data_IF_488306741953
#
_entry.id   IF_488306741953
#
_cell.length_a   1.000
_cell.length_b   1.000
_cell.length_c   1.000
_cell.angle_alpha   90.00
_cell.angle_beta   90.00
_cell.angle_gamma   90.00
#
_symmetry.space_group_name_H-M   'P 1'
#
loop_
_entity.id
_entity.type
_entity.pdbx_description
1 polymer ?
#
# COMPACT_ATOMS: atom_id res chain seq x y z
N UNK A 1 3.97 3.64 -16.32
CA UNK A 1 4.89 4.73 -15.09
C UNK A 1 5.72 4.55 -15.34
N UNK A 2 6.85 5.53 -14.76
CA UNK A 2 8.29 5.18 -14.64
C UNK A 2 8.94 6.16 -13.28
N UNK A 3 9.61 5.89 -12.72
CA UNK A 3 10.76 6.53 -11.62
C UNK A 3 12.04 7.23 -11.89
N UNK A 4 11.66 8.37 -11.38
CA UNK A 4 13.32 9.53 -11.68
C UNK A 4 14.08 9.54 -10.60
N UNK A 5 15.42 8.80 -10.83
CA UNK A 5 16.20 9.01 -9.57
C UNK A 5 16.64 11.11 -9.18
N UNK A 6 15.92 11.61 -8.14
CA UNK A 6 15.86 12.79 -7.84
C UNK A 6 17.10 13.28 -6.72
N UNK A 7 17.82 12.25 -5.86
CA UNK A 7 19.08 12.23 -5.42
C UNK A 7 20.02 11.95 -5.43
N UNK A 8 20.70 13.62 -5.46
CA UNK A 8 22.27 13.11 -6.14
C UNK A 8 23.35 12.19 -6.15
N UNK A 9 23.04 11.88 -4.83
CA UNK A 9 24.27 10.76 -4.36
C UNK A 9 23.50 9.26 -4.51
N UNK A 10 22.74 9.13 -5.47
CA UNK A 10 22.41 7.90 -5.77
C UNK A 10 22.63 7.84 -7.59
N UNK A 11 23.70 6.56 -7.35
CA UNK A 11 24.24 6.24 -8.56
C UNK A 11 22.74 6.39 -9.92
N UNK A 12 22.69 6.84 -11.01
CA UNK A 12 21.85 7.12 -11.96
C UNK A 12 20.83 8.06 -11.73
N UNK A 13 21.53 9.12 -10.75
CA UNK A 13 20.66 10.21 -11.08
C UNK A 13 20.24 11.18 -11.99
N UNK A 14 19.45 11.45 -11.81
CA UNK A 14 18.36 11.88 -13.31
C UNK A 14 17.83 11.20 -14.44
N UNK A 15 18.13 9.74 -13.66
CA UNK A 15 17.77 8.77 -15.13
C UNK A 15 15.62 8.47 -14.54
N UNK A 16 15.66 8.27 -15.61
CA UNK A 16 13.89 7.45 -15.95
C UNK A 16 14.21 5.85 -15.82
N UNK A 17 13.47 5.38 -15.46
CA UNK A 17 13.52 3.82 -15.24
C UNK A 17 12.38 3.62 -15.50
N UNK A 18 11.69 2.36 -15.85
CA UNK A 18 10.75 2.17 -16.02
C UNK A 18 9.94 0.79 -14.87
N UNK A 19 9.11 1.35 -14.04
CA UNK A 19 8.63 0.35 -12.96
C UNK A 19 8.26 -0.76 -13.01
N UNK A 20 8.80 -1.52 -12.68
CA UNK A 20 8.36 -3.34 -12.59
C UNK A 20 7.13 -3.09 -11.62
N UNK A 21 7.52 -2.62 -10.32
CA UNK A 21 6.25 -2.73 -9.10
C UNK A 21 6.74 -1.48 -8.29
N UNK A 22 5.47 -1.51 -7.85
CA UNK A 22 5.80 -0.28 -6.51
C UNK A 22 4.59 -0.85 -5.25
N UNK A 23 5.01 -0.18 -4.23
CA UNK A 23 3.85 -0.58 -3.17
C UNK A 23 4.11 1.11 -2.74
N UNK A 24 3.59 1.51 -1.23
CA UNK A 24 3.32 3.03 -0.73
C UNK A 24 5.13 3.21 -0.36
N UNK A 25 6.10 2.14 -0.18
CA UNK A 25 7.14 2.88 0.40
C UNK A 25 8.24 2.73 -0.61
N UNK A 26 8.50 1.80 -1.41
CA UNK A 26 9.21 1.62 -2.27
C UNK A 26 9.07 1.38 -3.68
N UNK A 27 9.52 1.46 -4.66
CA UNK A 27 9.59 1.34 -6.27
C UNK A 27 10.71 0.07 -6.65
N UNK A 28 10.49 -0.64 -7.29
CA UNK A 28 10.74 -1.65 -8.25
C UNK A 28 11.46 -1.22 -9.84
N UNK A 29 12.66 -1.05 -10.27
CA UNK A 29 12.63 -0.80 -11.70
C UNK A 29 13.34 -1.65 -12.00
N UNK A 30 13.51 -1.87 -13.53
CA UNK A 30 14.20 -2.38 -14.42
C UNK A 30 15.88 -1.16 -14.68
N UNK A 31 16.94 -2.22 -13.94
CA UNK A 31 17.78 -1.44 -14.25
C UNK A 31 19.34 -2.23 -15.50
N UNK A 32 19.81 -0.68 -16.35
CA UNK A 32 20.34 -1.47 -17.52
C UNK A 32 21.47 -2.77 -17.24
N UNK A 33 21.69 -3.03 -16.45
CA UNK A 33 22.68 -4.63 -15.93
C UNK A 33 22.19 -5.64 -16.31
N UNK A 34 22.19 -6.27 -17.83
CA UNK A 34 22.21 -8.03 -17.66
C UNK A 34 21.06 -8.74 -16.55
N UNK A 35 21.19 -8.64 -15.67
CA UNK A 35 19.83 -9.05 -14.49
C UNK A 35 19.13 -8.15 -13.45
N UNK A 36 19.31 -7.06 -13.49
CA UNK A 36 19.43 -5.75 -12.56
C UNK A 36 18.54 -5.47 -12.07
N UNK A 37 17.11 -5.59 -11.35
CA UNK A 37 15.94 -5.27 -10.47
C UNK A 37 16.62 -4.50 -9.34
N UNK A 38 16.48 -3.38 -9.33
CA UNK A 38 16.79 -2.56 -8.07
C UNK A 38 15.38 -1.77 -7.47
N UNK A 39 15.75 -1.51 -6.16
CA UNK A 39 14.39 -0.97 -5.04
C UNK A 39 14.93 0.60 -4.99
N UNK A 40 14.36 1.44 -4.67
CA UNK A 40 14.40 2.96 -4.36
C UNK A 40 13.22 2.68 -3.30
N UNK A 41 14.09 3.66 -2.15
CA UNK A 41 12.19 4.13 -1.42
C UNK A 41 11.69 5.01 -2.47
N UNK A 42 10.52 5.28 -2.37
CA UNK A 42 9.73 6.46 -3.01
C UNK A 42 10.10 7.73 -3.14
N UNK A 43 10.81 8.36 -1.76
CA UNK A 43 11.51 9.14 -1.73
C UNK A 43 12.76 10.20 -2.07
N UNK A 44 13.37 8.90 -2.90
CA UNK A 44 14.48 8.92 -3.41
C UNK A 44 14.52 9.24 -5.01
N UNK A 45 13.27 9.78 -5.05
CA UNK A 45 12.84 10.14 -6.36
C UNK A 45 11.84 10.55 -6.31
N UNK A 46 11.36 10.58 -7.94
CA UNK A 46 9.87 11.05 -8.06
C UNK A 46 8.86 10.24 -9.41
N UNK A 47 7.50 9.96 -9.27
CA UNK A 47 7.11 9.26 -10.42
C UNK A 47 6.73 9.74 -11.64
N UNK A 48 7.28 9.67 -12.46
CA UNK A 48 6.75 9.90 -13.78
C UNK A 48 5.42 9.13 -14.56
N UNK A 49 4.27 10.00 -14.32
CA UNK A 49 3.57 9.51 -14.68
C UNK A 49 3.52 9.45 -16.56
N UNK A 50 2.93 8.27 -16.87
CA UNK A 50 2.22 7.42 -18.50
C UNK A 50 1.14 7.80 -19.21
N UNK A 51 0.04 8.19 -18.12
CA UNK A 51 -1.11 7.93 -18.14
C UNK A 51 -2.48 8.17 -16.80
N UNK A 52 -3.55 8.07 -16.89
CA UNK A 52 -4.65 8.82 -16.40
C UNK A 52 -4.62 7.77 -14.89
N UNK A 53 -4.17 6.64 -14.83
CA UNK A 53 -4.16 5.76 -13.61
C UNK A 53 -2.68 6.15 -13.19
N UNK A 54 -1.43 6.29 -13.87
CA UNK A 54 -0.56 6.83 -12.74
C UNK A 54 -0.60 8.05 -12.27
N UNK A 55 -1.48 9.23 -12.97
CA UNK A 55 -1.63 10.49 -12.04
C UNK A 55 -2.30 10.40 -10.64
N UNK A 56 -3.68 9.22 -10.80
CA UNK A 56 -4.20 9.14 -9.57
C UNK A 56 -3.14 8.57 -8.46
N UNK A 57 -2.55 7.29 -8.92
CA UNK A 57 -1.84 6.78 -8.07
C UNK A 57 -0.50 8.11 -7.63
N UNK A 58 -0.01 8.90 -8.42
CA UNK A 58 0.86 9.72 -7.85
C UNK A 58 0.31 11.09 -6.95
N UNK A 59 -0.92 11.27 -6.86
CA UNK A 59 -1.78 12.15 -6.46
C UNK A 59 -2.34 11.51 -5.00
N UNK A 60 -2.80 10.47 -4.80
CA UNK A 60 -3.23 10.06 -3.86
C UNK A 60 -2.11 8.31 -3.88
N UNK A 61 -0.92 8.49 -3.25
CA UNK A 61 0.03 7.68 -3.43
C UNK A 61 -0.68 6.30 -1.75
N UNK A 62 -1.56 7.13 -0.97
CA UNK A 62 -2.09 5.74 0.36
C UNK A 62 -2.90 5.17 -0.38
N UNK A 63 -3.27 4.96 -1.70
CA UNK A 63 -4.04 3.96 -2.46
C UNK A 63 -2.90 3.00 -2.02
N UNK A 64 -1.81 2.83 -2.34
CA UNK A 64 -0.65 1.61 -2.72
C UNK A 64 -0.58 0.93 -1.14
N UNK A 65 -1.29 1.31 -0.18
CA UNK A 65 -1.05 0.75 0.76
C UNK A 65 -2.52 -0.50 0.91
N UNK A 66 -3.25 -0.44 -0.31
CA UNK A 66 -4.35 -1.20 -0.33
C UNK A 66 -3.73 -2.47 -1.19
N UNK A 67 -3.68 -3.36 -0.91
CA UNK A 67 -2.89 -4.80 -1.27
C UNK A 67 -4.07 -5.27 -2.89
N UNK A 68 -3.84 -4.75 -3.39
CA UNK A 68 -4.29 -5.48 -4.67
C UNK A 68 -4.33 -7.07 -4.99
N UNK A 69 -5.31 -8.00 -5.10
CA UNK A 69 -5.45 -8.96 -5.44
C UNK A 69 -4.57 -9.70 -6.61
N UNK A 70 -4.22 -10.84 -6.58
CA UNK A 70 -3.31 -11.16 -7.93
C UNK A 70 -4.02 -11.60 -9.31
N UNK A 71 -4.10 -10.91 -10.63
CA UNK A 71 -4.96 -10.43 -11.46
C UNK A 71 -5.99 -9.40 -11.49
N UNK A 72 -5.79 -8.39 -10.38
CA UNK A 72 -6.68 -7.23 -10.23
C UNK A 72 -5.50 -6.16 -10.92
N UNK A 73 -6.15 -5.39 -11.75
CA UNK A 73 -5.19 -4.46 -12.34
C UNK A 73 -5.02 -3.10 -11.58
N UNK A 74 -4.49 -2.06 -12.14
CA UNK A 74 -3.93 -0.53 -11.57
C UNK A 74 -5.54 0.27 -11.52
N UNK A 75 -6.22 -0.28 -12.39
CA UNK A 75 -7.61 0.00 -13.01
C UNK A 75 -8.48 0.33 -11.03
N UNK A 76 -8.62 -0.88 -10.79
CA UNK A 76 -8.92 -0.99 -9.52
C UNK A 76 -9.30 0.56 -8.45
N UNK A 77 -7.79 1.46 -8.12
CA UNK A 77 -7.59 2.72 -7.57
C UNK A 77 -8.05 3.62 -8.43
N UNK A 78 -8.27 3.61 -10.10
CA UNK A 78 -9.34 4.73 -9.95
C UNK A 78 -10.45 4.59 -10.05
N UNK A 79 -11.04 2.93 -9.96
CA UNK A 79 -12.29 2.69 -9.76
C UNK A 79 -12.80 3.39 -8.38
N UNK A 80 -12.09 2.89 -7.60
CA UNK A 80 -12.31 3.55 -5.95
C UNK A 80 -12.11 5.14 -5.79
N UNK A 81 -11.64 5.60 -6.38
CA UNK A 81 -11.60 7.35 -7.21
C UNK A 81 -12.46 8.19 -7.52
N UNK A 82 -12.84 7.26 -8.52
CA UNK A 82 -14.54 7.60 -9.17
C UNK A 82 -15.54 7.62 -8.77
N UNK A 83 -15.82 6.34 -8.32
CA UNK A 83 -16.85 5.75 -6.87
C UNK A 83 -16.99 6.89 -5.67
N UNK A 84 -15.76 7.46 -5.32
CA UNK A 84 -16.10 8.08 -3.91
C UNK A 84 -16.49 9.38 -4.59
N UNK A 85 -16.43 9.99 -5.82
CA UNK A 85 -16.15 11.56 -6.37
C UNK A 85 -17.59 11.28 -6.96
N UNK A 86 -18.43 10.13 -7.49
CA UNK A 86 -20.10 9.66 -7.68
C UNK A 86 -20.53 9.58 -6.74
N UNK A 87 -19.96 9.05 -5.60
CA UNK A 87 -21.17 8.71 -4.43
C UNK A 87 -21.16 10.44 -2.92
N UNK A 88 -20.30 10.63 -2.94
CA UNK A 88 -19.72 11.44 -2.20
C UNK A 88 -19.12 12.90 -2.48
N UNK A 89 -18.07 13.65 -2.62
CA UNK A 89 -17.22 14.68 -3.00
C UNK A 89 -16.22 14.17 -3.77
N UNK A 90 -15.21 15.49 -4.42
CA UNK A 90 -14.11 15.44 -5.11
C UNK A 90 -13.19 15.02 -4.22
N UNK A 91 -12.47 13.81 -4.30
CA UNK A 91 -11.12 13.72 -3.53
C UNK A 91 -10.37 14.44 -3.43
N UNK A 92 -9.42 14.99 -2.38
CA UNK A 92 -8.69 15.86 -2.03
C UNK A 92 -7.48 15.34 -0.84
N UNK A 93 -7.96 14.69 -0.43
CA UNK A 93 -6.86 13.61 0.55
C UNK A 93 -7.74 12.43 0.70
N UNK A 94 -6.59 11.47 1.05
CA UNK A 94 -7.25 10.63 1.62
C UNK A 94 -6.39 9.23 2.36
N UNK A 95 -6.75 8.83 3.42
CA UNK A 95 -5.88 7.76 4.51
C UNK A 95 -6.80 6.57 4.39
N UNK A 96 -5.85 5.75 3.92
CA UNK A 96 -5.96 4.30 3.92
C UNK A 96 -5.83 3.57 5.22
N UNK A 97 -6.70 3.55 5.95
CA UNK A 97 -6.43 2.82 7.78
C UNK A 97 -6.57 1.53 7.80
N UNK A 98 -6.94 0.47 6.84
CA UNK A 98 -7.33 -0.75 7.09
C UNK A 98 -7.68 -1.23 5.59
N UNK A 99 -6.91 -2.31 5.09
CA UNK A 99 -7.44 -3.21 4.05
C UNK A 99 -7.67 -4.53 4.18
N UNK A 100 -9.02 -4.93 4.85
CA UNK A 100 -9.29 -6.63 4.93
C UNK A 100 -10.15 -7.03 3.56
N UNK A 101 -8.93 -8.30 2.98
CA UNK A 101 -9.74 -9.23 1.88
C UNK A 101 -10.58 -10.53 2.57
N UNK A 102 -11.95 -10.25 2.60
CA UNK A 102 -12.56 -10.89 3.23
C UNK A 102 -13.13 -12.22 2.75
N UNK A 103 -13.35 -12.25 1.01
CA UNK A 103 -12.78 -13.70 0.34
C UNK A 103 -12.15 -13.80 -0.40
N UNK A 104 -11.20 -14.65 -0.74
CA UNK A 104 -11.03 -15.18 -2.38
C UNK A 104 -11.25 -16.39 -2.42
N UNK A 105 -12.02 -17.06 -3.77
CA UNK A 105 -12.40 -18.19 -4.75
C UNK A 105 -11.85 -18.82 -5.35
N UNK A 106 -11.40 -19.80 -5.55
CA UNK A 106 -10.63 -20.67 -6.48
C UNK A 106 -11.23 -20.65 -7.42
N UNK A 107 -11.93 -19.55 -7.99
CA UNK A 107 -12.26 -19.16 -9.30
C UNK A 107 -12.11 -17.66 -9.78
N UNK A 108 -11.21 -17.53 -8.60
CA UNK A 108 -10.76 -15.80 -8.96
C UNK A 108 -11.67 -14.66 -8.27
N UNK A 109 -12.98 -14.91 -7.84
CA UNK A 109 -13.76 -14.04 -7.11
C UNK A 109 -13.28 -13.61 -6.09
N UNK A 110 -13.40 -12.29 -5.56
CA UNK A 110 -12.66 -11.80 -4.65
C UNK A 110 -13.70 -11.19 -3.84
N UNK A 111 -13.61 -10.54 -2.59
CA UNK A 111 -14.47 -9.50 -1.64
C UNK A 111 -13.30 -8.89 -0.90
N UNK A 112 -13.67 -7.48 -1.04
CA UNK A 112 -12.67 -6.46 -0.04
C UNK A 112 -13.47 -5.31 0.99
N UNK A 113 -13.12 -5.21 2.02
CA UNK A 113 -13.53 -4.25 2.86
C UNK A 113 -12.43 -3.57 3.30
N UNK A 114 -12.64 -1.70 2.85
CA UNK A 114 -11.39 -1.01 2.98
C UNK A 114 -11.93 -0.06 3.90
N UNK A 115 -11.26 0.68 4.96
CA UNK A 115 -11.21 1.57 5.65
C UNK A 115 -10.65 3.23 5.77
N UNK A 116 -11.14 4.27 5.02
CA UNK A 116 -10.96 5.37 5.03
C UNK A 116 -11.03 6.53 5.59
N UNK A 117 -10.20 7.58 5.65
CA UNK A 117 -10.53 8.19 6.28
C UNK A 117 -10.42 9.84 5.02
N UNK A 118 -11.30 10.77 4.53
CA UNK A 118 -11.49 10.86 3.54
C UNK A 118 -11.20 12.61 3.77
N UNK A 119 -10.80 13.06 3.08
CA UNK A 119 -10.92 14.76 3.10
C UNK A 119 -10.46 15.44 4.61
N UNK A 120 -9.90 14.43 5.82
CA UNK A 120 -9.43 14.54 6.82
C UNK A 120 -11.22 15.55 7.41
N UNK A 121 -12.57 14.67 6.87
CA UNK A 121 -13.72 15.12 7.03
C UNK A 121 -14.75 13.76 7.48
N UNK A 122 -14.67 12.74 6.35
CA UNK A 122 -15.54 11.86 6.32
C UNK A 122 -14.75 10.27 6.63
N UNK A 123 -14.91 9.51 7.36
CA UNK A 123 -14.68 7.86 7.30
C UNK A 123 -15.47 7.45 6.69
N UNK A 124 -14.80 6.62 6.06
CA UNK A 124 -15.62 5.92 4.94
C UNK A 124 -15.35 4.56 4.70
N UNK A 125 -16.15 3.49 4.48
CA UNK A 125 -16.22 2.25 4.34
C UNK A 125 -16.18 1.73 2.83
N UNK A 126 -15.56 1.13 2.24
CA UNK A 126 -15.68 0.83 0.95
C UNK A 126 -15.55 -0.95 1.04
N UNK A 127 -16.69 -1.33 0.19
CA UNK A 127 -16.61 -2.96 -0.10
C UNK A 127 -16.68 -3.27 -1.66
N UNK A 128 -15.52 -3.65 -1.92
CA UNK A 128 -15.13 -3.84 -3.46
C UNK A 128 -15.26 -5.41 -3.34
N UNK A 129 -15.55 -5.35 -4.81
CA UNK A 129 -15.77 -6.89 -5.11
C UNK A 129 -15.15 -6.93 -6.89
N UNK A 130 -14.95 -7.73 -7.24
CA UNK A 130 -14.56 -8.63 -8.30
C UNK A 130 -14.30 -9.74 -8.87
N UNK A 131 -13.46 -9.55 -9.97
CA UNK A 131 -12.94 -11.26 -10.64
C UNK A 131 -11.74 -10.82 -10.86
N UNK A 132 -10.92 -11.34 -10.94
CA UNK A 132 -9.37 -11.47 -11.72
C UNK A 132 -9.34 -11.43 -13.29
N UNK A 133 -8.54 -10.64 -13.53
CA UNK A 133 -8.38 -10.50 -14.98
C UNK A 133 -9.85 -9.86 -15.71
N UNK A 134 -10.53 -9.24 -15.36
CA UNK A 134 -12.05 -8.86 -15.75
C UNK A 134 -12.02 -7.10 -15.07
N UNK A 135 -11.52 -6.36 -15.24
CA UNK A 135 -11.84 -4.79 -15.26
C UNK A 135 -13.37 -4.45 -14.59
N UNK A 136 -14.37 -4.83 -16.23
CA UNK A 136 -15.19 -4.31 -15.90
C UNK A 136 -16.24 -5.16 -14.63
N UNK A 137 -15.49 -6.38 -13.98
CA UNK A 137 -16.49 -6.85 -12.73
C UNK A 137 -16.43 -6.32 -11.57
N UNK A 138 -15.44 -5.01 -11.52
CA UNK A 138 -15.30 -4.51 -10.24
C UNK A 138 -16.25 -3.64 -10.10
N UNK A 139 -16.83 -3.97 -8.61
CA UNK A 139 -17.98 -2.67 -7.85
C UNK A 139 -17.87 -2.33 -6.60
N UNK A 140 -17.95 -1.24 -6.25
CA UNK A 140 -17.42 -0.34 -5.38
C UNK A 140 -18.82 -0.40 -4.50
N UNK A 141 -19.45 -0.40 -3.64
CA UNK A 141 -20.07 0.19 -2.29
C UNK A 141 -19.83 0.85 -0.93
N UNK A 142 -20.02 2.53 -1.37
CA UNK A 142 -19.36 3.41 -0.33
C UNK A 142 -20.24 3.86 0.39
N UNK A 143 -19.82 3.39 1.67
CA UNK A 143 -20.64 4.07 3.13
C UNK A 143 -20.15 4.87 3.90
N UNK A 144 -20.74 6.17 4.02
CA UNK A 144 -20.19 7.13 5.17
C UNK A 144 -20.49 6.67 6.19
N UNK A 145 -19.46 6.25 7.24
CA UNK A 145 -19.58 5.72 8.35
C UNK A 145 -19.86 7.42 9.62
N UNK A 146 -20.79 6.38 11.01
CA UNK A 146 -21.24 7.19 11.97
C UNK A 146 -19.84 7.26 12.25
N UNK A 147 -19.80 8.63 13.14
CA UNK A 147 -18.67 8.43 13.81
C UNK A 147 -18.24 7.70 15.33
N UNK A 148 -19.13 7.44 15.99
CA UNK A 148 -19.30 6.42 17.13
C UNK A 148 -18.66 4.96 16.39
N UNK A 149 -19.38 5.07 15.20
CA UNK A 149 -18.76 3.43 15.05
C UNK A 149 -17.36 3.52 14.35
N UNK A 150 -16.92 4.17 13.99
CA UNK A 150 -15.26 4.88 13.61
C UNK A 150 -14.28 4.51 14.33
N UNK A 151 -14.68 5.22 15.15
CA UNK A 151 -13.97 5.83 16.78
C UNK A 151 -13.78 4.05 17.07
N UNK A 152 -14.99 3.14 17.35
CA UNK A 152 -14.61 2.19 17.77
C UNK A 152 -13.98 1.18 17.12
N UNK A 153 -13.84 1.31 15.44
CA UNK A 153 -12.93 0.34 14.71
C UNK A 153 -11.80 0.89 15.18
N UNK A 154 -11.64 2.23 14.94
CA UNK A 154 -10.13 2.83 15.42
C UNK A 154 -9.25 2.21 16.99
N UNK A 155 -10.33 2.39 17.88
CA UNK A 155 -9.61 1.77 19.57
C UNK A 155 -9.69 0.07 18.83
N UNK A 156 -10.22 -0.58 18.50
CA UNK A 156 -10.22 -2.03 17.93
C UNK A 156 -8.70 -2.06 17.36
N UNK A 157 -8.11 -1.47 16.29
CA UNK A 157 -7.19 -1.48 15.34
C UNK A 157 -6.29 -0.74 16.15
N UNK A 158 -6.27 0.29 16.82
CA UNK A 158 -5.32 0.50 17.97
C UNK A 158 -4.29 -0.57 18.84
N UNK A 159 -5.84 -0.96 19.60
CA UNK A 159 -5.49 -2.44 20.40
C UNK A 159 -4.78 -3.92 19.35
N UNK A 160 -5.09 -4.05 18.48
CA UNK A 160 -4.35 -4.84 17.68
C UNK A 160 -3.07 -4.74 17.13
N UNK A 161 -2.69 -3.41 16.95
CA UNK A 161 -1.75 -2.98 16.47
C UNK A 161 -0.29 -3.34 18.00
N UNK A 162 -0.91 -2.72 19.07
CA UNK A 162 -0.11 -2.57 19.94
C UNK A 162 0.19 -4.07 20.54
N UNK A 163 -0.62 -4.87 20.56
CA UNK A 163 -0.56 -6.29 20.93
C UNK A 163 0.78 -7.21 19.51
N UNK A 164 0.62 -7.04 18.87
CA UNK A 164 1.61 -6.79 17.48
C UNK A 164 3.03 -6.44 17.33
N UNK A 165 2.72 -5.06 18.22
CA UNK A 165 4.48 -4.58 18.21
C UNK A 165 5.04 -4.75 20.00
N UNK A 166 3.90 -5.63 20.93
CA UNK A 166 4.43 -6.12 22.26
C UNK A 166 5.11 -7.71 21.63
N UNK A 167 4.53 -8.30 20.94
CA UNK A 167 5.20 -9.85 20.19
C UNK A 167 6.39 -9.48 19.54
N UNK A 168 6.47 -8.47 18.29
CA UNK A 168 7.65 -8.16 18.08
C UNK A 168 8.69 -7.91 18.63
N UNK A 169 8.22 -6.74 19.50
CA UNK A 169 9.48 -6.61 21.01
C UNK A 169 10.07 -7.47 21.69
N UNK A 170 9.26 -8.73 21.80
CA UNK A 170 9.83 -9.92 22.65
C UNK A 170 10.65 -10.96 21.81
N UNK A 171 9.85 -10.96 20.28
CA UNK A 171 11.09 -11.87 19.62
C UNK A 171 12.23 -11.19 19.35
N UNK A 172 12.66 -9.90 19.15
CA UNK A 172 13.89 -8.73 18.76
C UNK A 172 14.51 -9.01 20.25
N UNK A 173 13.89 -8.83 21.42
CA UNK A 173 14.89 -9.51 22.44
C UNK A 173 16.04 -10.74 22.72
N UNK A 174 14.88 -11.80 22.19
CA UNK A 174 15.25 -13.18 22.23
C UNK A 174 16.31 -13.41 21.35
N UNK A 175 16.74 -12.51 19.96
CA UNK A 175 17.93 -12.74 18.99
C UNK A 175 18.40 -11.86 19.03
N UNK A 176 18.57 -10.79 20.20
CA UNK A 176 19.45 -9.56 21.16
C UNK A 176 20.78 -10.62 21.81
N UNK A 177 20.15 -11.36 22.73
CA UNK A 177 20.32 -12.04 23.69
C UNK A 177 21.13 -13.55 22.92
N UNK A 178 21.03 -14.23 21.89
CA UNK A 178 21.67 -14.87 21.08
C UNK A 178 22.82 -14.56 20.67
N UNK A 179 22.64 -13.26 19.88
CA UNK A 179 23.46 -13.19 19.41
C UNK A 179 24.78 -12.30 20.33
N UNK A 180 24.28 -11.21 21.59
CA UNK A 180 25.32 -11.18 22.66
C UNK A 180 26.10 -12.60 23.04
N UNK A 181 25.44 -13.44 23.70
CA UNK A 181 25.91 -14.65 24.10
C UNK A 181 27.41 -15.18 22.77
N UNK A 182 26.38 -15.47 21.60
CA UNK A 182 27.91 -16.23 20.44
C UNK A 182 28.93 -15.22 20.33
N UNK A 183 28.99 -13.68 19.93
CA UNK A 183 29.75 -12.90 19.79
C UNK A 183 30.22 -12.61 21.58
N UNK A 184 30.17 -12.50 22.41
CA UNK A 184 31.15 -13.06 23.63
C UNK A 184 31.65 -13.97 23.49
N UNK A 185 31.30 -15.13 23.23
CA UNK A 185 32.09 -16.29 22.79
C UNK A 185 33.10 -16.26 21.86
N UNK A 186 32.99 -16.02 20.98
CA UNK A 186 33.55 -16.27 19.67
C UNK A 186 34.69 -14.88 19.90
N UNK A 187 34.79 -13.84 21.18
CA UNK A 187 35.69 -13.26 21.13
C UNK A 187 36.77 -13.56 22.55
N UNK A 188 36.48 -15.02 22.69
CA UNK A 188 37.42 -15.69 23.79
C UNK A 188 38.19 -17.06 23.09
N UNK A 189 38.41 -16.77 21.75
CA UNK A 189 39.33 -17.77 21.22
C UNK A 189 40.48 -16.89 20.04
#
# INVERSE_FOLDING_TARGET
MKFRITNENIEGYNTELKIRRMNYDQVVVNYQNNSGIKTFKINEGELVSEGEVDDIIKKYNDLLKIKINRGTSALFYKGIIDSIEESIEEVKSLKVLNDFTKSTSKRGIWDKEILIYLNESYPIKIEASGRNFREDSYKFNIKVLEEAEFIEMCHFNIGKLKNQIGWRERQLNVYKKIVEKIEKESNFE
#
